data_IF_242210730200
#
_entry.id   IF_242210730200
#
_cell.length_a   1.000
_cell.length_b   1.000
_cell.length_c   1.000
_cell.angle_alpha   90.00
_cell.angle_beta   90.00
_cell.angle_gamma   90.00
#
_symmetry.space_group_name_H-M   'P 1'
#
loop_
_entity.id
_entity.type
_entity.pdbx_description
1 polymer ?
#
# COMPACT_ATOMS: atom_id res chain seq x y z
N UNK A 1 7.66 -14.40 -8.82
CA UNK A 1 7.98 -15.31 -7.46
C UNK A 1 7.90 -14.44 -6.40
N UNK A 2 7.15 -15.23 -4.96
CA UNK A 2 6.63 -14.08 -4.25
C UNK A 2 7.72 -13.86 -3.23
N UNK A 3 8.75 -14.90 -3.13
CA UNK A 3 10.07 -14.75 -2.76
C UNK A 3 11.13 -13.50 -2.65
N UNK A 4 12.37 -13.14 -1.74
CA UNK A 4 12.89 -12.09 -2.19
C UNK A 4 12.69 -10.79 -2.71
N UNK A 5 11.17 -10.65 -2.35
CA UNK A 5 10.71 -9.25 -3.28
C UNK A 5 9.99 -8.26 -1.69
N UNK A 6 10.07 -7.27 -1.72
CA UNK A 6 9.30 -6.61 -0.84
C UNK A 6 8.12 -6.15 -1.39
N UNK A 7 7.32 -5.82 0.07
CA UNK A 7 5.58 -5.61 -0.11
C UNK A 7 5.06 -4.43 0.82
N UNK A 8 4.12 -3.84 -0.09
CA UNK A 8 3.73 -2.07 0.23
C UNK A 8 2.67 -2.04 -0.24
N UNK A 9 1.89 -1.79 0.98
CA UNK A 9 0.43 -1.72 0.87
C UNK A 9 0.10 -0.01 0.85
N UNK A 10 -0.89 0.13 -0.05
CA UNK A 10 -1.15 1.74 0.04
C UNK A 10 -3.08 1.43 0.00
N UNK A 11 -3.28 1.87 1.58
CA UNK A 11 -4.90 1.56 2.32
C UNK A 11 -5.57 2.91 2.04
N UNK A 12 -6.50 2.79 1.65
CA UNK A 12 -7.47 3.78 1.94
C UNK A 12 -7.96 4.37 3.22
N UNK A 13 -8.08 5.10 3.50
CA UNK A 13 -8.21 5.75 4.76
C UNK A 13 -9.27 7.23 4.73
N UNK A 14 -10.05 7.06 3.50
CA UNK A 14 -11.44 8.03 3.10
C UNK A 14 -12.37 7.91 4.00
N UNK A 15 -13.04 8.98 3.79
CA UNK A 15 -14.54 8.85 4.79
C UNK A 15 -15.69 7.43 4.34
N UNK A 16 -15.38 6.76 3.40
CA UNK A 16 -16.12 5.66 3.17
C UNK A 16 -15.88 4.54 3.76
N UNK A 17 -14.50 4.39 4.16
CA UNK A 17 -13.97 3.30 4.78
C UNK A 17 -14.64 3.03 6.29
N UNK A 18 -15.72 4.22 6.69
CA UNK A 18 -16.41 3.97 7.73
C UNK A 18 -17.76 3.40 7.77
N UNK A 19 -18.40 2.92 6.16
CA UNK A 19 -19.09 2.15 6.18
C UNK A 19 -19.64 0.94 6.41
N UNK A 20 -20.66 0.71 6.91
CA UNK A 20 -20.72 -0.86 8.09
C UNK A 20 -21.41 -1.93 6.76
N UNK A 21 -20.91 -2.04 5.53
CA UNK A 21 -21.53 -2.56 4.58
C UNK A 21 -21.04 -3.85 4.41
N UNK A 22 -19.92 -4.56 5.17
CA UNK A 22 -19.26 -5.78 4.80
C UNK A 22 -20.09 -6.33 5.89
N UNK A 23 -19.61 -7.79 5.44
CA UNK A 23 -20.07 -8.74 6.20
C UNK A 23 -19.87 -9.26 7.83
N UNK A 24 -21.04 -9.23 8.28
CA UNK A 24 -21.40 -9.15 9.93
C UNK A 24 -21.37 -8.17 10.38
N UNK A 25 -21.79 -7.05 9.69
CA UNK A 25 -22.30 -5.72 10.12
C UNK A 25 -20.68 -4.67 10.49
N UNK A 26 -19.23 -4.88 9.84
CA UNK A 26 -18.01 -4.54 10.27
C UNK A 26 -18.22 -2.83 9.44
N UNK A 27 -17.46 -2.40 9.83
CA UNK A 27 -16.78 -1.51 8.72
C UNK A 27 -15.96 -1.99 7.66
N UNK A 28 -15.80 -1.33 6.67
CA UNK A 28 -14.77 -1.27 5.73
C UNK A 28 -13.43 -1.40 6.22
N UNK A 29 -13.17 -0.15 7.09
CA UNK A 29 -12.07 -0.33 8.04
C UNK A 29 -11.61 -1.38 8.95
N UNK A 30 -12.21 -1.98 9.48
CA UNK A 30 -11.80 -3.15 10.15
C UNK A 30 -11.65 -4.36 9.44
N UNK A 31 -12.68 -4.37 8.40
CA UNK A 31 -12.10 -5.73 7.65
C UNK A 31 -10.74 -5.46 6.92
N UNK A 32 -10.48 -4.02 6.53
CA UNK A 32 -9.17 -3.96 6.10
C UNK A 32 -8.04 -4.37 7.50
N UNK A 33 -8.40 -3.88 7.93
CA UNK A 33 -7.62 -4.30 9.34
C UNK A 33 -7.14 -5.70 9.73
N UNK A 34 -8.19 -6.92 9.25
CA UNK A 34 -8.53 -8.21 9.63
C UNK A 34 -7.21 -8.54 8.42
N UNK A 35 -7.19 -7.93 7.24
CA UNK A 35 -6.92 -8.43 5.97
C UNK A 35 -5.30 -7.69 5.98
N UNK A 36 -4.76 -6.73 6.64
CA UNK A 36 -3.92 -6.22 6.49
C UNK A 36 -2.95 -7.09 7.37
N UNK A 37 -3.29 -7.11 8.82
CA UNK A 37 -2.97 -8.44 9.72
C UNK A 37 -2.49 -9.47 8.95
N UNK A 38 -3.49 -10.42 8.58
CA UNK A 38 -3.46 -11.88 7.95
C UNK A 38 -2.11 -11.46 6.48
N UNK A 39 -2.01 -10.33 5.91
CA UNK A 39 -1.32 -9.81 5.04
C UNK A 39 0.23 -9.67 5.87
N UNK A 40 0.15 -9.18 6.43
CA UNK A 40 1.30 -9.09 7.27
C UNK A 40 2.20 -10.11 7.85
N UNK A 41 1.33 -11.02 8.77
CA UNK A 41 1.87 -12.10 9.41
C UNK A 41 2.00 -13.32 8.00
N UNK A 42 1.23 -13.19 6.87
CA UNK A 42 2.02 -14.22 5.73
C UNK A 42 3.59 -13.61 5.44
N UNK A 43 3.55 -11.93 5.53
CA UNK A 43 4.81 -11.69 5.11
C UNK A 43 6.12 -12.08 5.91
N UNK A 44 5.61 -11.79 7.17
CA UNK A 44 6.64 -12.11 7.92
C UNK A 44 7.38 -13.26 7.99
N UNK A 45 6.84 -14.62 7.52
CA UNK A 45 7.33 -15.93 7.00
C UNK A 45 8.26 -15.62 5.90
N UNK A 46 8.47 -14.73 4.94
CA UNK A 46 9.21 -14.85 3.86
C UNK A 46 9.84 -13.64 4.08
N UNK A 47 9.82 -12.54 5.12
CA UNK A 47 10.15 -11.64 4.58
C UNK A 47 10.23 -10.60 6.15
N UNK A 48 11.42 -11.08 6.73
CA UNK A 48 11.55 -10.67 8.48
C UNK A 48 11.79 -9.46 8.68
N UNK A 49 11.71 -8.52 7.36
CA UNK A 49 12.26 -6.87 7.54
C UNK A 49 10.96 -6.16 7.98
N UNK A 50 9.67 -7.05 7.37
CA UNK A 50 8.33 -6.32 7.49
C UNK A 50 7.58 -5.47 6.00
N UNK A 51 6.58 -4.98 6.30
CA UNK A 51 6.27 -4.07 4.89
C UNK A 51 5.95 -3.04 5.10
N UNK A 52 5.65 -2.51 4.09
CA UNK A 52 5.87 -0.61 4.09
C UNK A 52 4.40 -1.18 4.28
N UNK A 53 3.51 0.10 4.75
CA UNK A 53 2.39 0.52 5.00
C UNK A 53 2.10 1.99 4.87
N UNK A 54 1.13 2.47 3.57
CA UNK A 54 0.95 3.65 3.50
C UNK A 54 -0.65 3.58 3.80
N UNK A 55 -1.21 4.91 4.92
CA UNK A 55 -2.48 5.50 5.08
C UNK A 55 -2.64 6.51 4.35
N UNK A 56 -3.59 6.64 3.33
CA UNK A 56 -3.58 7.68 2.32
C UNK A 56 -5.35 8.57 2.17
N UNK A 57 -5.80 9.37 2.57
CA UNK A 57 -6.87 10.00 2.28
C UNK A 57 -6.86 11.48 1.48
N UNK A 58 -6.67 12.67 2.27
CA UNK A 58 -6.40 13.69 1.25
C UNK A 58 -4.79 14.57 2.07
N UNK A 59 -4.32 13.24 2.76
CA UNK A 59 -2.88 13.41 2.77
C UNK A 59 -2.24 11.91 3.28
N UNK A 60 -1.35 11.45 3.34
CA UNK A 60 -0.79 10.45 3.32
C UNK A 60 0.41 10.27 4.46
N UNK A 61 0.47 8.92 5.41
CA UNK A 61 1.45 8.79 5.87
C UNK A 61 1.66 7.47 5.68
N UNK A 62 3.45 7.32 5.57
CA UNK A 62 4.24 6.12 5.83
C UNK A 62 4.39 5.24 7.03
N UNK A 63 4.56 4.27 6.79
CA UNK A 63 5.28 3.48 7.74
C UNK A 63 5.92 2.87 7.08
N UNK A 64 7.46 2.45 7.80
CA UNK A 64 8.14 0.77 7.57
C UNK A 64 8.57 0.07 8.60
N UNK A 65 8.60 -0.90 7.96
CA UNK A 65 9.23 -2.09 9.08
C UNK A 65 7.74 -2.70 9.64
N UNK A 66 6.61 -2.18 8.94
CA UNK A 66 5.96 -2.81 9.82
C UNK A 66 5.11 -4.40 9.76
N UNK A 67 5.27 -4.86 10.80
CA UNK A 67 5.54 -6.40 11.38
C UNK A 67 3.70 -6.43 12.09
N UNK A 68 3.17 -7.61 12.38
CA UNK A 68 1.80 -8.19 12.72
C UNK A 68 1.17 -6.94 13.59
N UNK A 69 1.99 -6.62 14.96
CA UNK A 69 1.64 -5.82 16.17
C UNK A 69 1.98 -4.74 16.04
N UNK A 70 2.30 -3.83 14.77
CA UNK A 70 2.55 -2.58 14.51
C UNK A 70 1.42 -2.51 13.26
N UNK A 71 0.41 -3.20 12.83
CA UNK A 71 -0.20 -3.42 12.05
C UNK A 71 -1.57 -3.13 12.94
N UNK A 72 -1.77 -4.04 14.28
CA UNK A 72 -2.91 -3.25 15.14
C UNK A 72 -3.00 -2.05 15.88
N UNK A 73 -1.48 -1.74 15.92
CA UNK A 73 -1.57 -0.47 16.65
C UNK A 73 -1.74 0.66 15.11
N UNK A 74 -1.55 0.51 14.39
CA UNK A 74 -1.43 1.87 13.12
C UNK A 74 -3.10 1.92 12.70
N UNK A 75 -3.63 1.06 12.95
CA UNK A 75 -5.27 0.85 12.83
C UNK A 75 -5.98 1.92 14.16
N UNK A 76 -5.12 1.04 14.87
CA UNK A 76 -6.17 1.90 16.35
C UNK A 76 -6.02 3.23 16.62
N UNK A 77 -4.68 4.26 16.25
CA UNK A 77 -4.42 5.23 16.12
C UNK A 77 -4.96 6.42 14.47
N UNK A 78 -5.80 5.23 13.89
CA UNK A 78 -6.26 5.98 12.75
C UNK A 78 -7.49 6.00 12.53
N UNK A 79 -8.09 6.75 12.75
CA UNK A 79 -9.82 6.23 11.79
C UNK A 79 -10.17 7.29 10.17
N UNK A 80 -11.13 6.71 9.26
CA UNK A 80 -11.43 6.85 8.55
C UNK A 80 -11.96 8.39 8.27
N UNK A 81 -11.56 9.21 7.69
CA UNK A 81 -11.74 10.41 6.96
C UNK A 81 -11.20 11.45 6.11
N UNK A 82 -12.08 12.25 5.40
CA UNK A 82 -11.12 12.73 3.78
C UNK A 82 -11.49 12.14 2.73
N UNK A 83 -10.94 12.73 1.59
CA UNK A 83 -11.04 12.29 0.54
C UNK A 83 -10.05 10.74 -0.36
N UNK A 84 -9.93 10.69 -1.75
CA UNK A 84 -9.54 9.48 -1.82
C UNK A 84 -8.15 10.19 -2.91
N UNK A 85 -7.22 11.15 -2.10
CA UNK A 85 -6.30 11.61 -3.30
C UNK A 85 -4.99 10.02 -3.27
N UNK A 86 -5.17 9.09 -4.49
CA UNK A 86 -4.40 8.03 -4.44
C UNK A 86 -2.90 8.33 -5.74
N UNK A 87 -3.28 9.66 -6.37
CA UNK A 87 -1.95 10.01 -7.33
C UNK A 87 -0.74 10.45 -6.14
N UNK A 88 -0.87 11.30 -5.00
CA UNK A 88 0.21 11.67 -4.26
C UNK A 88 0.82 9.99 -3.64
N UNK A 89 0.48 9.43 -3.07
CA UNK A 89 0.98 8.57 -2.38
C UNK A 89 1.44 7.21 -2.98
N UNK A 90 0.86 7.46 -4.57
CA UNK A 90 1.49 6.06 -5.58
C UNK A 90 2.77 6.97 -6.36
N UNK A 91 2.70 7.93 -6.37
CA UNK A 91 3.66 8.71 -6.82
C UNK A 91 4.76 8.84 -5.61
N UNK A 92 4.82 8.77 -4.55
CA UNK A 92 5.58 8.41 -3.25
C UNK A 92 6.24 6.92 -3.33
N UNK A 93 5.14 6.57 -3.16
CA UNK A 93 5.43 5.12 -3.59
C UNK A 93 6.46 4.33 -4.26
N UNK A 94 5.89 4.93 -5.98
CA UNK A 94 7.40 4.51 -7.08
C UNK A 94 8.18 5.16 -6.63
N UNK A 95 8.13 6.63 -6.78
CA UNK A 95 9.70 7.04 -5.98
C UNK A 95 10.59 6.69 -4.93
N UNK A 96 10.27 6.14 -3.61
CA UNK A 96 10.88 5.68 -2.68
C UNK A 96 11.34 4.25 -3.44
N UNK A 97 10.69 3.24 -4.31
CA UNK A 97 10.93 1.86 -4.70
C UNK A 97 12.06 2.40 -5.75
N UNK A 98 12.35 3.39 -6.57
CA UNK A 98 13.05 4.25 -7.43
C UNK A 98 14.66 4.57 -6.86
N UNK A 99 14.40 5.31 -6.11
CA UNK A 99 15.38 5.80 -5.10
C UNK A 99 15.94 4.30 -4.02
N UNK A 100 15.45 3.70 -3.09
CA UNK A 100 16.22 2.20 -3.17
C UNK A 100 16.97 1.49 -3.86
N UNK A 101 16.06 1.42 -5.33
CA UNK A 101 16.87 1.02 -6.32
C UNK A 101 18.09 1.28 -6.62
N UNK A 102 17.98 2.61 -7.22
CA UNK A 102 19.01 3.44 -6.94
C UNK A 102 20.57 3.29 -5.97
N UNK A 103 19.61 2.95 -4.56
CA UNK A 103 21.10 2.90 -3.73
C UNK A 103 21.32 1.12 -3.41
N UNK A 104 20.93 0.34 -4.12
CA UNK A 104 21.13 -1.42 -3.98
C UNK A 104 20.62 -1.34 -2.74
N UNK A 105 19.60 -1.21 -2.62
CA UNK A 105 18.49 -1.67 -1.35
C UNK A 105 17.26 -2.47 -1.52
N UNK A 106 16.96 -2.37 -2.65
CA UNK A 106 15.72 -3.22 -2.68
C UNK A 106 16.28 -5.44 -3.25
N UNK A 107 15.06 -5.60 -2.67
CA UNK A 107 15.38 -7.17 -3.09
C UNK A 107 15.40 -7.41 -4.57
N UNK A 108 16.43 -8.92 -4.71
CA UNK A 108 16.30 -9.52 -6.18
C UNK A 108 15.45 -9.61 -6.80
N UNK A 109 14.16 -9.35 -6.54
CA UNK A 109 12.90 -9.51 -7.30
C UNK A 109 12.00 -8.42 -7.41
N UNK A 110 12.60 -7.32 -6.76
CA UNK A 110 12.06 -6.02 -7.02
C UNK A 110 11.32 -5.57 -5.93
N UNK A 111 9.66 -5.05 -5.72
CA UNK A 111 8.66 -4.97 -5.20
C UNK A 111 7.50 -4.90 -6.07
N UNK A 112 6.26 -5.22 -4.89
CA UNK A 112 5.40 -5.40 -5.26
C UNK A 112 4.32 -4.47 -4.33
N UNK A 113 3.81 -2.97 -4.94
CA UNK A 113 2.87 -1.92 -4.73
C UNK A 113 1.05 -2.50 -4.69
N UNK A 114 0.49 -2.90 -3.35
CA UNK A 114 -0.91 -3.44 -3.06
C UNK A 114 -1.47 -2.20 -2.84
N UNK A 115 -2.38 -1.47 -3.32
CA UNK A 115 -3.34 -0.71 -3.57
C UNK A 115 -4.95 -1.16 -3.43
N UNK A 116 -5.11 -1.21 -2.04
CA UNK A 116 -6.81 -1.51 -1.74
C UNK A 116 -7.20 -0.16 -1.32
N UNK A 117 -8.51 -0.08 -2.28
CA UNK A 117 -9.12 1.27 -1.88
C UNK A 117 -10.63 0.45 -1.78
N UNK A 118 -11.69 1.61 -1.59
CA UNK A 118 -13.20 0.95 -1.67
C UNK A 118 -13.73 1.75 -2.61
N UNK A 119 -13.28 2.51 -3.47
CA UNK A 119 -13.63 3.34 -4.36
C UNK A 119 -12.76 3.71 -5.61
N UNK A 120 -12.92 5.04 -6.07
CA UNK A 120 -12.30 5.42 -7.59
C UNK A 120 -11.48 6.77 -7.13
N UNK A 121 -10.20 6.51 -7.19
CA UNK A 121 -9.32 7.69 -7.26
C UNK A 121 -10.21 9.32 -7.65
N UNK A 122 -9.66 10.37 -6.79
CA UNK A 122 -10.48 11.53 -6.88
C UNK A 122 -9.88 12.48 -8.70
N UNK A 123 -8.69 11.59 -8.96
CA UNK A 123 -8.64 12.05 -10.20
C UNK A 123 -7.35 10.87 -11.10
N UNK A 124 -8.39 10.14 -11.86
CA UNK A 124 -7.59 9.46 -12.84
C UNK A 124 -6.74 9.24 -13.40
N UNK A 125 -6.57 10.53 -14.06
CA UNK A 125 -5.72 10.62 -14.58
C UNK A 125 -3.96 11.43 -14.46
N UNK A 126 -4.42 11.70 -12.90
CA UNK A 126 -3.05 12.15 -12.53
C UNK A 126 -2.31 10.67 -11.82
N UNK A 127 -3.30 9.45 -11.37
CA UNK A 127 -2.81 8.00 -11.09
C UNK A 127 -2.00 7.05 -12.17
N UNK A 128 -2.97 7.49 -13.75
CA UNK A 128 -2.81 7.04 -14.62
C UNK A 128 -1.20 7.52 -15.51
N UNK A 129 -0.85 8.81 -14.82
CA UNK A 129 0.27 9.62 -15.04
C UNK A 129 1.31 8.96 -14.52
N UNK A 130 1.39 8.75 -12.97
CA UNK A 130 2.03 8.26 -11.87
C UNK A 130 2.22 6.93 -12.70
N UNK A 131 1.16 6.10 -12.99
CA UNK A 131 2.27 4.62 -13.71
C UNK A 131 2.36 4.92 -14.83
N UNK A 132 2.16 5.72 -15.74
CA UNK A 132 3.08 5.42 -16.78
C UNK A 132 4.60 6.38 -16.65
N UNK A 133 4.83 7.35 -16.04
CA UNK A 133 5.95 7.55 -15.79
C UNK A 133 6.71 6.75 -14.69
N UNK A 134 6.36 5.95 -13.53
CA UNK A 134 6.98 5.07 -13.12
C UNK A 134 7.26 3.57 -14.32
N UNK A 135 6.29 3.13 -15.00
CA UNK A 135 6.69 2.62 -15.86
C UNK A 135 8.08 2.96 -17.06
N UNK A 136 8.19 3.66 -17.39
CA UNK A 136 9.60 4.21 -17.54
C UNK A 136 10.52 4.57 -17.07
N UNK A 137 10.75 4.30 -15.73
CA UNK A 137 12.01 4.10 -15.15
C UNK A 137 12.44 2.46 -15.09
N UNK A 138 11.50 1.36 -15.29
CA UNK A 138 11.78 -0.07 -14.97
C UNK A 138 12.91 -0.15 -16.22
N UNK A 139 13.59 -0.80 -15.17
CA UNK A 139 14.65 -1.64 -16.18
C UNK A 139 14.26 -3.07 -16.87
N UNK A 140 13.50 -3.98 -15.99
CA UNK A 140 12.95 -5.52 -16.01
C UNK A 140 11.38 -5.23 -15.89
N UNK A 141 10.36 -5.59 -16.70
CA UNK A 141 9.04 -6.14 -16.42
C UNK A 141 8.65 -6.77 -15.01
N UNK A 142 9.68 -7.31 -14.52
CA UNK A 142 9.01 -7.77 -13.24
C UNK A 142 9.50 -7.10 -11.91
N UNK A 143 10.30 -5.92 -12.35
CA UNK A 143 10.71 -5.36 -11.14
C UNK A 143 9.79 -4.43 -9.59
N UNK A 144 8.78 -4.06 -10.51
CA UNK A 144 7.68 -3.29 -9.89
C UNK A 144 6.52 -3.46 -10.39
N UNK A 145 5.29 -4.36 -9.41
CA UNK A 145 4.30 -4.75 -9.84
C UNK A 145 3.13 -3.78 -9.05
N UNK A 146 2.55 -3.30 -9.34
CA UNK A 146 1.31 -2.71 -8.94
C UNK A 146 -0.19 -3.26 -9.25
N UNK A 147 -0.62 -3.64 -7.78
CA UNK A 147 -1.92 -4.33 -7.78
C UNK A 147 -2.85 -3.22 -7.52
N UNK A 148 -4.40 -3.28 -7.96
CA UNK A 148 -5.66 -2.45 -7.35
C UNK A 148 -6.64 -3.60 -6.99
N UNK A 149 -6.86 -3.69 -5.39
CA UNK A 149 -8.07 -4.35 -4.84
C UNK A 149 -8.98 -3.89 -4.09
#
# INVERSE_FOLDING_TARGET
>A
MVENRDYTLIIDKSGSMSMTDQSGGKSRWVMMQESTLALASKCEEFDPDGITIYLFSGRFKRYDNVNASKVAQIFRENEPSGRTDLAAVLLDATNNYFQRKAAGQTKPNGDTILVVTDGEPDDRKAVMKVIIEASRHMDRDEELAISFI
#
